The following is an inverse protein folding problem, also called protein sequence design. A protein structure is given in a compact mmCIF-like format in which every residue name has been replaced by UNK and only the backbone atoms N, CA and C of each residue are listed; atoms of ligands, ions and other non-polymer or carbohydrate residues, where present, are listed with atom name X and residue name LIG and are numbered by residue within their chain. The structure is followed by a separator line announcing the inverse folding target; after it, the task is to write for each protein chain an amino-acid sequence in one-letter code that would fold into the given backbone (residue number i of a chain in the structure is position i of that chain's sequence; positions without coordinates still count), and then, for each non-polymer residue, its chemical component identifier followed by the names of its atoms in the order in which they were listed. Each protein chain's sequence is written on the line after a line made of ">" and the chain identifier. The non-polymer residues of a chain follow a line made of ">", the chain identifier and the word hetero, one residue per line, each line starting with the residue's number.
data_IF_830603915030
#
_entry.id   IF_830603915030
#
_cell.length_a   1.000
_cell.length_b   1.000
_cell.length_c   1.000
_cell.angle_alpha   90.00
_cell.angle_beta   90.00
_cell.angle_gamma   90.00
#
_symmetry.space_group_name_H-M   'P 1'
#
loop_
_entity.id
_entity.type
_entity.pdbx_description
1 polymer ?
#
# COMPACT_ATOMS: atom_id res chain seq x y z
N UNK A 1 -31.15 -28.33 -26.67
CA UNK A 1 -31.60 -27.11 -26.75
C UNK A 1 -30.86 -26.55 -25.90
N UNK A 2 -29.88 -25.70 -26.70
CA UNK A 2 -29.15 -24.49 -25.89
C UNK A 2 -29.62 -23.55 -25.88
N UNK A 3 -30.17 -22.05 -24.69
CA UNK A 3 -30.52 -21.18 -25.10
C UNK A 3 -29.05 -20.28 -25.28
N UNK A 4 -28.86 -19.85 -26.40
CA UNK A 4 -28.12 -18.43 -26.32
C UNK A 4 -28.38 -17.10 -25.67
N UNK A 5 -27.46 -16.80 -25.13
CA UNK A 5 -27.82 -15.33 -24.73
C UNK A 5 -26.45 -14.52 -24.19
N UNK A 6 -26.06 -14.31 -25.09
CA UNK A 6 -24.50 -13.24 -25.29
C UNK A 6 -25.25 -12.13 -25.62
N UNK A 7 -25.31 -11.22 -24.96
CA UNK A 7 -25.24 -9.73 -25.31
C UNK A 7 -24.04 -9.00 -25.41
N UNK A 8 -23.31 -8.14 -25.92
CA UNK A 8 -22.19 -7.18 -26.12
C UNK A 8 -22.18 -6.16 -24.91
N UNK A 9 -21.86 -5.72 -24.16
CA UNK A 9 -21.59 -4.85 -22.90
C UNK A 9 -21.14 -3.67 -23.58
N UNK A 10 -21.64 -2.49 -23.50
CA UNK A 10 -21.36 -0.91 -24.34
C UNK A 10 -19.04 -0.73 -23.69
N UNK A 11 -18.91 0.15 -24.54
CA UNK A 11 -17.63 0.32 -24.44
C UNK A 11 -17.33 1.35 -23.39
N UNK A 12 -16.16 1.45 -22.90
CA UNK A 12 -15.93 2.54 -21.51
C UNK A 12 -15.55 3.72 -22.46
N UNK A 13 -16.25 4.99 -22.38
CA UNK A 13 -15.83 6.33 -22.63
C UNK A 13 -14.86 7.06 -21.87
N UNK A 14 -13.39 6.99 -23.27
CA UNK A 14 -12.32 7.41 -22.88
C UNK A 14 -11.81 8.58 -22.48
N UNK A 15 -11.88 9.26 -21.10
CA UNK A 15 -11.03 10.83 -21.04
C UNK A 15 -9.86 10.48 -21.28
N UNK A 16 -8.95 10.72 -22.17
CA UNK A 16 -7.09 10.69 -22.36
C UNK A 16 -6.97 12.05 -21.28
N UNK A 17 -6.26 12.01 -20.31
CA UNK A 17 -5.58 12.80 -20.11
C UNK A 17 -4.14 12.58 -20.67
N UNK A 18 -3.09 13.78 -21.66
CA UNK A 18 -2.04 13.30 -21.38
C UNK A 18 -1.17 14.90 -20.34
N UNK A 19 -0.15 14.13 -19.72
CA UNK A 19 0.46 14.98 -18.60
C UNK A 19 1.55 15.41 -19.38
N UNK A 20 1.69 16.99 -19.70
CA UNK A 20 3.65 17.29 -20.11
C UNK A 20 3.79 17.93 -18.82
N UNK A 21 5.01 17.72 -18.62
CA UNK A 21 5.77 18.29 -17.53
C UNK A 21 5.17 19.85 -16.90
N UNK A 22 5.15 20.54 -17.89
CA UNK A 22 5.16 21.81 -17.26
C UNK A 22 3.86 22.72 -16.68
N UNK A 23 2.92 22.21 -15.86
CA UNK A 23 1.76 22.43 -15.46
C UNK A 23 2.10 22.67 -13.97
N UNK A 24 3.32 22.92 -13.13
CA UNK A 24 2.89 23.62 -11.89
C UNK A 24 3.20 24.75 -11.41
N UNK A 25 2.48 25.53 -12.20
CA UNK A 25 2.52 26.99 -11.83
C UNK A 25 0.65 27.68 -12.19
N UNK A 26 -0.36 26.95 -11.57
CA UNK A 26 -1.37 27.52 -11.99
C UNK A 26 -2.43 26.50 -11.08
N UNK A 27 -2.39 27.05 -9.62
CA UNK A 27 -3.09 26.50 -8.56
C UNK A 27 -3.44 27.31 -7.59
N UNK A 28 -4.15 28.53 -8.24
CA UNK A 28 -4.89 29.22 -7.23
C UNK A 28 -6.19 30.12 -8.00
N UNK A 29 -6.86 28.97 -7.96
CA UNK A 29 -8.29 29.38 -8.32
C UNK A 29 -9.12 28.31 -7.95
N UNK A 30 -10.57 28.11 -7.33
CA UNK A 30 -11.78 28.21 -6.66
C UNK A 30 -12.22 26.88 -7.61
N UNK A 31 -11.47 27.05 -9.01
CA UNK A 31 -13.01 26.20 -10.30
C UNK A 31 -12.19 24.73 -10.62
N UNK A 32 -12.72 24.08 -10.24
CA UNK A 32 -12.66 22.70 -10.78
C UNK A 32 -13.06 21.53 -9.66
N UNK A 33 -13.42 22.15 -8.71
CA UNK A 33 -13.70 21.72 -7.36
C UNK A 33 -15.25 19.95 -7.28
N UNK A 34 -15.93 20.12 -8.60
CA UNK A 34 -17.48 19.58 -8.47
C UNK A 34 -16.98 17.86 -8.98
N UNK A 35 -16.25 17.78 -9.53
CA UNK A 35 -15.59 16.71 -10.25
C UNK A 35 -15.43 15.55 -8.73
N UNK A 36 -14.39 16.30 -8.05
CA UNK A 36 -13.92 16.01 -6.83
C UNK A 36 -14.88 15.40 -5.34
N UNK A 37 -15.51 15.70 -5.39
CA UNK A 37 -16.37 15.75 -4.45
C UNK A 37 -17.64 14.97 -4.72
N UNK A 38 -17.56 14.09 -6.19
CA UNK A 38 -19.01 13.28 -6.53
C UNK A 38 -18.63 12.22 -5.45
N UNK A 39 -19.27 11.67 -4.58
CA UNK A 39 -19.62 10.63 -3.67
C UNK A 39 -19.59 9.19 -4.90
N UNK A 40 -18.51 8.18 -4.64
CA UNK A 40 -19.13 6.82 -5.27
C UNK A 40 -20.11 6.14 -4.83
N UNK A 41 -20.20 4.54 -4.91
CA UNK A 41 -20.76 3.92 -4.18
C UNK A 41 -19.98 3.69 -2.83
N UNK A 42 -19.13 3.54 -2.80
CA UNK A 42 -19.03 3.88 -1.04
C UNK A 42 -19.32 4.95 0.03
N UNK A 43 -20.02 5.58 -0.76
CA UNK A 43 -20.91 6.96 -0.01
C UNK A 43 -19.28 8.02 -0.06
N UNK A 44 -18.10 7.72 -0.40
CA UNK A 44 -17.00 9.02 -0.59
C UNK A 44 -16.25 9.26 -1.16
N UNK A 45 -15.78 10.19 -1.30
CA UNK A 45 -15.15 10.89 -2.54
C UNK A 45 -13.42 11.33 -2.38
N UNK A 46 -12.86 11.96 -3.36
CA UNK A 46 -11.54 12.34 -3.68
C UNK A 46 -11.04 13.11 -2.96
N UNK A 47 -12.52 14.19 -2.10
CA UNK A 47 -12.24 15.00 -0.88
C UNK A 47 -12.64 14.85 0.22
N UNK A 48 -12.96 13.27 0.62
CA UNK A 48 -13.29 12.75 1.95
C UNK A 48 -11.98 12.65 2.61
N UNK A 49 -11.29 12.78 3.89
CA UNK A 49 -10.45 12.76 4.52
C UNK A 49 -10.83 11.20 5.23
N UNK A 50 -9.05 10.49 5.75
CA UNK A 50 -9.11 9.17 6.48
C UNK A 50 -9.93 9.38 7.65
N UNK A 51 -10.42 10.21 8.54
CA UNK A 51 -10.96 10.53 9.30
C UNK A 51 -12.75 10.40 9.12
N UNK A 52 -13.13 11.15 7.79
CA UNK A 52 -14.33 10.58 7.34
C UNK A 52 -14.82 9.79 6.82
N UNK A 53 -13.53 8.84 6.59
CA UNK A 53 -13.85 7.73 6.38
C UNK A 53 -13.71 6.50 6.84
N UNK A 54 -13.35 6.83 7.94
CA UNK A 54 -12.96 5.82 9.21
C UNK A 54 -13.87 6.72 10.43
N UNK A 55 -15.18 6.84 10.34
CA UNK A 55 -15.92 7.76 11.43
C UNK A 55 -16.64 6.32 12.52
N UNK A 56 -16.67 6.08 13.67
CA UNK A 56 -17.43 5.29 13.70
C UNK A 56 -16.82 3.86 14.12
N UNK A 57 -15.47 3.89 14.08
CA UNK A 57 -14.87 2.48 13.32
C UNK A 57 -13.93 2.73 14.77
N UNK A 58 -14.04 1.47 15.81
CA UNK A 58 -13.51 0.81 16.96
C UNK A 58 -12.67 -0.17 16.40
N UNK A 59 -11.23 0.04 16.87
CA UNK A 59 -10.07 -0.90 16.38
C UNK A 59 -9.23 -1.52 17.15
N UNK A 60 -9.50 -1.04 18.19
CA UNK A 60 -8.83 -1.32 19.69
C UNK A 60 -8.53 -2.77 19.46
N UNK A 61 -7.37 -3.04 20.19
CA UNK A 61 -6.61 -4.87 20.11
C UNK A 61 -6.52 -5.18 18.83
N UNK A 62 -6.66 -4.87 17.82
CA UNK A 62 -5.96 -5.31 16.28
C UNK A 62 -4.52 -4.84 16.34
N UNK A 63 -4.15 -5.46 15.23
CA UNK A 63 -2.59 -5.46 14.98
C UNK A 63 -2.53 -5.46 13.62
N UNK A 64 -1.59 -4.27 13.45
CA UNK A 64 -1.17 -3.75 11.62
C UNK A 64 0.08 -3.68 11.68
N UNK A 65 0.27 -4.24 10.37
CA UNK A 65 1.73 -3.84 9.20
C UNK A 65 1.44 -2.70 8.07
N UNK A 66 2.28 -1.85 8.32
CA UNK A 66 2.28 -0.81 7.30
C UNK A 66 3.28 -0.38 6.73
N UNK A 67 3.59 -1.08 5.24
CA UNK A 67 4.35 -0.94 4.71
C UNK A 67 4.71 0.22 4.43
N UNK A 68 6.11 0.73 4.13
CA UNK A 68 5.97 2.38 3.56
C UNK A 68 5.79 3.58 4.52
N UNK A 69 5.67 3.01 6.05
CA UNK A 69 4.89 3.45 6.92
C UNK A 69 5.62 5.14 6.95
N UNK A 70 6.82 5.77 6.26
CA UNK A 70 6.94 6.93 6.77
C UNK A 70 6.45 8.44 5.62
N UNK A 71 5.77 8.40 5.21
CA UNK A 71 5.14 9.19 4.31
C UNK A 71 3.83 8.77 3.59
N UNK A 72 3.23 9.93 2.57
CA UNK A 72 1.85 9.97 2.12
C UNK A 72 1.07 8.87 2.34
N UNK A 73 0.54 7.95 1.59
CA UNK A 73 -0.74 7.01 1.69
C UNK A 73 -0.44 6.24 3.07
N UNK A 74 0.89 5.96 3.18
CA UNK A 74 1.37 5.07 4.38
C UNK A 74 1.45 6.01 6.36
N UNK A 75 1.73 6.87 5.73
CA UNK A 75 2.18 7.74 7.17
C UNK A 75 0.41 7.82 7.12
N UNK A 76 -0.43 8.31 6.73
CA UNK A 76 -2.06 8.32 6.77
C UNK A 76 -2.24 7.43 7.66
N UNK A 77 -2.59 6.76 6.93
CA UNK A 77 -2.98 5.35 7.20
C UNK A 77 -2.70 4.87 8.64
N UNK A 78 -1.36 5.16 8.85
CA UNK A 78 -0.19 4.55 10.20
C UNK A 78 -1.16 5.04 11.22
N UNK A 79 -1.69 6.68 11.32
CA UNK A 79 -2.23 7.91 11.84
C UNK A 79 -2.92 7.27 12.23
N UNK A 80 -3.94 6.97 11.14
CA UNK A 80 -5.67 6.79 11.27
C UNK A 80 -5.76 5.73 11.85
N UNK A 81 -4.55 4.33 11.46
CA UNK A 81 -5.43 2.97 12.10
C UNK A 81 -4.67 3.68 14.14
N UNK A 82 -3.84 4.01 14.09
CA UNK A 82 -3.27 4.54 15.61
C UNK A 82 -4.25 5.15 16.29
N UNK A 83 -5.24 6.17 15.94
CA UNK A 83 -6.63 7.12 15.97
C UNK A 83 -7.41 6.70 16.15
N UNK A 84 -7.53 4.96 15.89
CA UNK A 84 -8.63 4.33 16.16
C UNK A 84 -7.86 3.20 17.37
N UNK A 85 -7.13 3.14 17.63
CA UNK A 85 -6.73 2.15 18.80
C UNK A 85 -5.86 0.72 17.95
N UNK A 86 -5.89 0.88 16.83
CA UNK A 86 -4.51 -0.43 16.30
C UNK A 86 -2.73 -0.03 16.64
N UNK A 87 -2.60 -1.32 16.95
CA UNK A 87 -1.21 -1.55 17.05
C UNK A 87 -0.39 -0.94 15.77
N UNK A 88 -0.04 -0.25 15.94
CA UNK A 88 1.05 -0.65 14.06
C UNK A 88 2.52 -0.55 14.12
N UNK A 89 3.01 -1.51 13.56
CA UNK A 89 4.43 -1.66 13.14
C UNK A 89 4.41 -1.13 12.12
N UNK A 90 5.03 -0.18 12.39
CA UNK A 90 5.74 0.64 10.84
C UNK A 90 6.45 0.44 10.11
N UNK A 91 6.63 -0.82 9.55
CA UNK A 91 7.79 -1.51 7.88
C UNK A 91 8.32 -0.67 7.47
N UNK A 92 9.64 -0.39 7.56
CA UNK A 92 10.18 0.85 7.06
C UNK A 92 11.54 0.85 6.94
N UNK A 93 12.55 1.25 5.58
CA UNK A 93 13.68 0.99 5.24
C UNK A 93 14.37 1.95 5.87
N UNK A 94 14.45 2.79 6.57
CA UNK A 94 15.52 3.68 7.52
C UNK A 94 14.33 3.78 8.99
N UNK A 95 14.97 3.32 9.85
CA UNK A 95 13.95 3.11 11.19
C UNK A 95 14.54 4.39 11.78
N UNK A 96 15.83 4.99 11.81
CA UNK A 96 15.87 6.59 11.86
C UNK A 96 14.39 7.25 11.64
N UNK A 97 14.44 7.20 10.20
CA UNK A 97 13.37 8.17 9.56
C UNK A 97 11.70 7.80 10.56
N UNK A 98 11.60 6.51 10.54
CA UNK A 98 10.61 5.84 11.09
C UNK A 98 10.47 6.62 12.27
N UNK A 99 11.58 6.50 13.64
CA UNK A 99 11.08 7.33 14.64
C UNK A 99 10.64 8.75 14.36
N UNK A 100 11.39 8.97 13.90
CA UNK A 100 11.05 10.31 13.52
C UNK A 100 9.55 10.83 13.39
N UNK A 101 8.88 9.73 12.12
CA UNK A 101 7.51 9.83 11.63
C UNK A 101 6.40 9.41 13.23
N UNK A 102 7.04 8.36 13.98
CA UNK A 102 6.34 7.58 14.92
C UNK A 102 6.14 8.95 15.60
N UNK A 103 7.30 10.02 16.48
CA UNK A 103 7.26 10.34 17.72
C UNK A 103 5.86 11.93 16.92
N UNK A 104 5.84 12.26 15.83
CA UNK A 104 5.23 13.22 15.01
C UNK A 104 3.61 12.71 15.59
N UNK A 105 3.53 11.58 15.53
CA UNK A 105 2.17 10.50 15.29
C UNK A 105 2.04 10.54 16.78
N UNK A 106 2.83 10.04 17.64
CA UNK A 106 1.98 10.48 19.41
C UNK A 106 2.15 11.44 20.34
N UNK A 107 2.84 12.59 18.93
CA UNK A 107 2.46 13.84 19.68
C UNK A 107 1.12 14.16 19.45
N UNK A 108 0.44 13.87 17.97
CA UNK A 108 -1.08 14.37 17.95
C UNK A 108 -1.78 13.20 18.70
N UNK A 109 -1.21 11.59 18.70
CA UNK A 109 -2.61 10.72 19.39
C UNK A 109 -1.69 10.24 20.33
N UNK A 110 -1.73 10.67 21.81
CA UNK A 110 -0.90 10.31 22.76
C UNK A 110 -0.86 8.89 23.22
N UNK A 111 -2.20 7.76 22.67
CA UNK A 111 -2.44 6.65 23.07
C UNK A 111 -2.22 5.59 21.99
N UNK A 112 -1.42 6.54 20.89
CA UNK A 112 -0.81 5.82 19.88
C UNK A 112 0.20 4.38 20.28
N UNK A 113 0.16 3.22 19.75
CA UNK A 113 0.81 2.31 19.95
C UNK A 113 1.92 1.88 19.01
N UNK A 114 2.99 2.13 18.37
CA UNK A 114 3.48 2.17 17.69
C UNK A 114 4.92 1.21 17.62
N UNK A 115 5.39 0.68 16.74
CA UNK A 115 6.80 -0.38 16.23
C UNK A 115 7.45 0.13 15.33
N UNK A 116 8.19 0.12 15.33
CA UNK A 116 9.54 0.58 14.08
C UNK A 116 10.29 -0.40 13.79
N UNK A 117 10.00 -1.39 12.85
CA UNK A 117 11.07 -2.04 12.28
C UNK A 117 11.60 -2.05 10.91
N UNK A 118 12.46 -2.42 10.72
CA UNK A 118 13.42 -2.58 9.20
C UNK A 118 12.90 -3.16 8.67
N UNK A 119 12.50 -2.90 7.10
CA UNK A 119 12.00 -3.66 6.06
C UNK A 119 12.79 -3.02 5.10
N UNK A 120 13.25 -3.77 4.21
CA UNK A 120 13.49 -3.27 2.86
C UNK A 120 13.23 -4.14 1.71
N UNK A 121 12.20 -4.21 1.04
CA UNK A 121 11.22 -4.92 -0.03
C UNK A 121 12.28 -5.12 -1.13
N UNK A 122 12.78 -4.47 -1.62
CA UNK A 122 13.69 -4.86 -2.39
C UNK A 122 14.98 -5.72 -1.89
N UNK A 123 14.76 -6.48 -0.83
CA UNK A 123 16.12 -7.50 -0.47
C UNK A 123 15.24 -8.74 0.08
N UNK A 124 15.44 -9.78 -0.61
CA UNK A 124 14.63 -11.15 -0.19
C UNK A 124 15.02 -11.29 1.05
N UNK A 125 16.27 -10.95 1.52
CA UNK A 125 17.15 -11.66 2.83
C UNK A 125 16.39 -10.26 3.94
N UNK A 126 15.79 -9.16 3.52
CA UNK A 126 15.45 -8.11 4.73
C UNK A 126 14.10 -8.91 5.03
N UNK A 127 13.13 -8.94 3.77
CA UNK A 127 11.70 -9.56 4.06
C UNK A 127 12.11 -10.76 4.47
N UNK A 128 12.93 -11.86 4.86
CA UNK A 128 12.53 -12.82 5.81
C UNK A 128 13.15 -12.38 7.23
N UNK A 129 14.55 -11.52 7.34
CA UNK A 129 14.28 -10.47 8.52
C UNK A 129 13.64 -10.13 9.13
N UNK A 130 12.59 -9.51 8.79
CA UNK A 130 11.38 -8.38 9.06
C UNK A 130 10.32 -9.61 9.94
N UNK A 131 10.08 -10.71 8.83
CA UNK A 131 9.21 -11.56 9.25
C UNK A 131 9.14 -12.52 10.49
N UNK A 132 10.66 -13.16 10.53
CA UNK A 132 11.18 -14.06 11.86
C UNK A 132 11.24 -12.79 13.07
N UNK A 133 12.14 -11.35 12.54
CA UNK A 133 11.66 -10.88 13.73
C UNK A 133 10.14 -10.43 14.11
N UNK A 134 9.08 -10.42 13.48
CA UNK A 134 8.01 -10.39 13.82
C UNK A 134 7.12 -11.23 14.40
N UNK A 135 7.24 -12.47 13.80
CA UNK A 135 6.67 -13.72 14.35
C UNK A 135 7.67 -13.99 15.74
N UNK A 136 8.61 -13.60 16.04
CA UNK A 136 9.48 -13.60 17.20
C UNK A 136 8.56 -12.71 18.45
N UNK A 137 8.41 -11.27 17.88
CA UNK A 137 7.75 -10.66 19.26
C UNK A 137 6.38 -11.24 19.17
N UNK A 138 5.56 -12.28 18.67
CA UNK A 138 4.62 -13.34 19.74
C UNK A 138 3.07 -12.22 19.48
N UNK A 139 3.38 -10.74 18.55
CA UNK A 139 2.42 -10.11 18.39
C UNK A 139 1.40 -11.02 17.65
N UNK A 140 -0.07 -10.08 17.74
CA UNK A 140 -1.18 -11.05 16.94
C UNK A 140 -0.47 -10.24 15.25
N UNK A 141 -1.25 -10.65 14.39
CA UNK A 141 -1.41 -9.95 13.32
C UNK A 141 -2.93 -10.17 12.65
N UNK A 142 -3.33 -8.54 12.41
CA UNK A 142 -5.09 -9.07 11.74
C UNK A 142 -5.00 -8.34 10.53
N UNK A 143 -4.24 -7.39 10.15
CA UNK A 143 -4.24 -6.39 8.94
C UNK A 143 -2.55 -6.42 8.42
N UNK A 144 -2.54 -6.69 7.26
CA UNK A 144 -1.31 -6.77 6.48
C UNK A 144 -1.06 -5.45 5.05
N UNK A 145 -0.80 -4.42 5.02
CA UNK A 145 -1.01 -3.33 4.42
C UNK A 145 0.38 -2.84 3.03
N UNK A 146 0.01 -4.24 2.21
CA UNK A 146 1.32 -3.92 1.30
C UNK A 146 1.60 -2.45 0.32
N UNK A 147 1.57 -1.56 1.23
CA UNK A 147 1.57 0.00 0.25
C UNK A 147 2.36 0.50 -0.29
N UNK A 148 4.18 0.07 0.16
CA UNK A 148 5.21 0.39 -0.53
C UNK A 148 5.47 0.40 -1.67
N UNK A 149 6.30 1.33 -2.13
CA UNK A 149 6.20 1.26 -3.89
C UNK A 149 7.56 2.32 -4.02
N UNK A 150 7.59 2.28 -5.52
CA UNK A 150 8.66 2.99 -6.18
C UNK A 150 7.93 3.13 -7.31
N UNK A 151 7.87 4.42 -7.97
CA UNK A 151 7.45 4.73 -8.64
C UNK A 151 8.84 5.15 -10.50
N UNK A 152 8.87 4.53 -11.56
CA UNK A 152 9.67 5.03 -12.32
C UNK A 152 11.27 5.59 -11.81
N UNK A 153 11.62 4.76 -10.85
CA UNK A 153 13.37 4.90 -10.47
C UNK A 153 14.35 4.78 -12.23
N UNK A 154 14.93 5.11 -12.32
CA UNK A 154 16.34 4.41 -13.15
C UNK A 154 16.55 3.10 -13.22
N UNK A 155 16.73 2.81 -14.38
CA UNK A 155 17.08 1.55 -14.20
C UNK A 155 18.19 0.83 -13.25
N UNK A 156 18.12 0.02 -12.07
CA UNK A 156 18.67 -0.73 -10.96
C UNK A 156 18.04 -2.33 -10.62
N UNK A 157 19.10 -2.73 -10.23
CA UNK A 157 18.84 -4.12 -10.08
C UNK A 157 19.00 -4.06 -8.48
N UNK A 158 17.47 -5.06 -7.99
CA UNK A 158 18.27 -4.69 -6.56
C UNK A 158 18.89 -5.83 -5.74
N UNK A 159 19.30 -6.13 -4.61
CA UNK A 159 20.44 -6.81 -3.95
C UNK A 159 20.13 -8.42 -4.69
N UNK A 160 19.10 -8.77 -5.37
CA UNK A 160 18.55 -10.29 -5.50
C UNK A 160 19.07 -10.60 -7.07
N UNK A 161 19.28 -9.52 -7.58
CA UNK A 161 19.71 -8.89 -9.05
C UNK A 161 17.87 -8.75 -9.69
N UNK A 162 17.54 -8.39 -9.43
CA UNK A 162 16.06 -8.22 -9.91
C UNK A 162 15.74 -6.85 -10.07
N UNK A 163 15.59 -6.41 -11.27
CA UNK A 163 14.90 -5.36 -11.76
C UNK A 163 13.85 -4.28 -10.01
N UNK A 164 14.47 -3.04 -9.83
CA UNK A 164 14.20 -2.80 -8.44
C UNK A 164 12.78 -2.92 -8.51
N UNK A 165 12.02 -2.08 -9.02
CA UNK A 165 10.08 -2.10 -9.20
C UNK A 165 9.54 -3.30 -8.89
N UNK A 166 9.88 -4.08 -9.74
CA UNK A 166 9.51 -5.13 -9.61
C UNK A 166 9.79 -5.98 -8.27
N UNK A 167 10.71 -6.16 -7.61
CA UNK A 167 11.35 -6.27 -6.83
C UNK A 167 10.39 -5.89 -5.29
N UNK A 168 10.68 -4.58 -5.42
CA UNK A 168 10.11 -3.73 -4.42
C UNK A 168 8.47 -3.68 -4.23
N UNK A 169 7.88 -3.57 -5.24
CA UNK A 169 6.65 -3.32 -6.06
C UNK A 169 5.54 -4.53 -5.75
N UNK A 170 6.05 -5.58 -6.05
CA UNK A 170 5.87 -7.34 -6.21
C UNK A 170 6.22 -8.41 -5.64
N UNK A 171 7.73 -8.55 -5.60
CA UNK A 171 8.00 -9.37 -5.06
C UNK A 171 8.31 -9.31 -3.65
N UNK A 172 8.76 -8.32 -3.00
CA UNK A 172 8.90 -8.33 -1.77
C UNK A 172 7.64 -8.07 -1.01
N UNK A 173 6.33 -7.90 -1.46
CA UNK A 173 5.11 -7.58 -0.97
C UNK A 173 4.48 -9.32 -1.16
N UNK A 174 4.67 -9.83 -2.25
CA UNK A 174 4.18 -11.29 -2.57
C UNK A 174 4.92 -12.07 -1.38
N UNK A 175 6.42 -12.42 -1.10
CA UNK A 175 7.32 -12.99 -0.38
C UNK A 175 6.68 -12.46 1.38
N UNK A 176 6.93 -11.37 2.10
CA UNK A 176 6.39 -10.90 2.97
C UNK A 176 4.58 -11.01 3.42
N UNK A 177 3.97 -11.30 2.48
CA UNK A 177 2.43 -12.24 2.76
C UNK A 177 2.52 -13.26 2.68
N UNK A 178 3.05 -14.57 2.25
CA UNK A 178 3.40 -15.54 2.03
C UNK A 178 4.16 -15.87 3.60
N UNK A 179 5.16 -15.45 4.03
CA UNK A 179 5.80 -15.61 5.47
C UNK A 179 4.93 -15.27 6.16
N UNK A 180 4.00 -14.41 6.33
CA UNK A 180 2.77 -13.92 7.70
C UNK A 180 1.98 -14.77 7.32
N UNK A 181 1.14 -15.54 6.44
CA UNK A 181 0.46 -15.82 5.88
C UNK A 181 -0.57 -16.68 7.47
N UNK A 182 0.67 -17.54 7.83
CA UNK A 182 0.26 -18.62 9.05
C UNK A 182 0.02 -17.48 9.61
N UNK A 183 0.48 -16.76 10.56
CA UNK A 183 0.42 -15.72 10.97
C UNK A 183 -1.02 -15.07 11.62
N UNK A 184 -1.30 -14.96 10.41
CA UNK A 184 -2.91 -13.79 10.00
C UNK A 184 -3.82 -15.14 10.62
N UNK A 185 -3.90 -16.52 9.71
CA UNK A 185 -4.39 -17.65 9.89
C UNK A 185 -4.94 -17.59 11.60
N UNK A 186 -3.61 -17.81 12.49
CA UNK A 186 -3.77 -18.19 13.75
C UNK A 186 -3.79 -17.23 14.71
N UNK A 187 -3.85 -15.88 14.41
CA UNK A 187 -4.66 -14.73 15.09
C UNK A 187 -6.19 -14.85 14.52
N UNK A 188 -6.48 -15.22 13.55
CA UNK A 188 -7.87 -15.02 12.93
C UNK A 188 -8.61 -16.00 14.40
N UNK A 189 -8.37 -17.13 13.74
CA UNK A 189 -8.89 -18.34 14.18
C UNK A 189 -9.03 -18.03 16.35
N UNK A 190 -7.74 -17.61 16.73
CA UNK A 190 -7.52 -17.37 18.44
C UNK A 190 -8.42 -16.23 19.14
N UNK A 191 -8.19 -15.29 18.13
CA UNK A 191 -9.36 -14.07 18.65
C UNK A 191 -10.93 -13.97 17.74
N UNK A 192 -11.48 -14.83 17.00
CA UNK A 192 -12.23 -15.16 16.17
C UNK A 192 -12.79 -13.98 15.34
N UNK A 193 -11.63 -13.39 14.95
CA UNK A 193 -11.90 -11.79 14.36
C UNK A 193 -11.07 -12.48 12.85
N UNK A 194 -11.89 -11.96 11.51
CA UNK A 194 -11.31 -12.14 10.16
C UNK A 194 -9.84 -10.99 9.41
N UNK A 195 -9.13 -11.77 9.69
CA UNK A 195 -7.33 -10.49 9.09
C UNK A 195 -8.09 -10.31 7.64
N UNK A 196 -7.14 -9.22 7.17
CA UNK A 196 -7.04 -8.28 6.08
C UNK A 196 -5.76 -8.27 5.31
N UNK A 197 -5.68 -8.62 4.00
CA UNK A 197 -4.69 -7.93 3.60
C UNK A 197 -4.89 -7.05 2.32
N UNK A 198 -4.17 -5.97 2.43
CA UNK A 198 -4.30 -4.80 1.28
C UNK A 198 -3.36 -4.46 0.58
N UNK A 199 -3.55 -4.81 -0.72
CA UNK A 199 -1.96 -4.12 -1.71
C UNK A 199 -3.09 -3.05 -2.35
N UNK A 200 -1.94 -1.94 -2.11
CA UNK A 200 -2.40 -0.64 -2.48
C UNK A 200 -1.64 -0.53 -4.13
N UNK A 201 -2.56 -0.40 -4.79
CA UNK A 201 -1.92 0.46 -6.43
C UNK A 201 -2.37 1.47 -7.01
N UNK A 202 -2.41 1.61 -8.30
CA UNK A 202 -2.93 2.33 -8.79
C UNK A 202 -3.49 2.47 -10.08
N UNK A 203 -4.35 3.38 -10.72
CA UNK A 203 -5.05 3.24 -11.71
C UNK A 203 -4.26 2.94 -13.38
N UNK A 204 -2.67 2.94 -13.16
CA UNK A 204 -1.67 2.34 -13.60
C UNK A 204 -1.52 0.96 -13.93
N UNK A 205 -2.32 0.30 -13.10
CA UNK A 205 -2.35 -1.22 -13.01
C UNK A 205 -3.01 -1.57 -14.36
N UNK A 206 -4.03 -0.63 -14.68
CA UNK A 206 -5.25 -0.64 -15.93
C UNK A 206 -4.57 -0.68 -17.53
N UNK A 207 -3.54 -0.22 -17.41
CA UNK A 207 -2.16 -0.10 -18.68
C UNK A 207 -1.38 -1.07 -18.88
N UNK A 208 -1.42 -2.08 -17.76
CA UNK A 208 -0.40 -3.37 -17.79
C UNK A 208 -0.58 -4.14 -19.40
N UNK A 209 0.32 -4.61 -20.42
CA UNK A 209 0.10 -5.15 -21.47
C UNK A 209 -0.61 -6.69 -20.67
N UNK A 210 -0.73 -7.56 -21.78
CA UNK A 210 -1.41 -8.72 -21.24
C UNK A 210 -0.51 -9.58 -20.18
N UNK A 211 -0.22 -9.74 -19.62
CA UNK A 211 0.16 -10.13 -17.75
C UNK A 211 1.77 -9.69 -18.00
N UNK A 212 2.70 -10.36 -17.39
CA UNK A 212 4.51 -10.36 -16.94
C UNK A 212 5.01 -11.02 -18.08
N UNK A 213 5.71 -10.23 -18.64
CA UNK A 213 7.01 -10.61 -19.40
C UNK A 213 8.53 -11.04 -18.66
N UNK A 214 8.27 -11.99 -17.78
CA UNK A 214 9.38 -12.51 -16.94
C UNK A 214 10.70 -12.85 -17.64
N UNK A 215 10.75 -13.33 -18.45
CA UNK A 215 12.23 -13.14 -19.61
C UNK A 215 12.65 -11.98 -19.65
N UNK A 216 11.99 -10.51 -19.82
CA UNK A 216 12.59 -9.64 -19.89
C UNK A 216 12.41 -8.98 -18.69
N UNK A 217 12.20 -9.03 -18.00
CA UNK A 217 12.42 -8.46 -16.38
C UNK A 217 13.32 -7.58 -15.74
N UNK A 218 14.34 -8.16 -16.15
CA UNK A 218 15.86 -7.65 -16.13
C UNK A 218 16.80 -6.40 -17.68
N UNK A 219 15.78 -6.54 -18.66
CA UNK A 219 15.78 -5.96 -19.61
C UNK A 219 16.21 -4.07 -19.48
N UNK A 220 17.30 -3.65 -19.19
CA UNK A 220 17.36 -2.31 -19.47
C UNK A 220 17.04 -1.79 -20.63
N UNK A 221 17.14 -2.29 -21.80
CA UNK A 221 17.00 -1.86 -22.96
C UNK A 221 15.51 -1.44 -23.35
N UNK A 222 14.83 -1.78 -22.64
CA UNK A 222 13.06 -2.08 -22.78
C UNK A 222 12.41 -1.10 -21.47
N UNK A 223 13.63 -0.90 -20.58
CA UNK A 223 13.29 0.29 -19.43
C UNK A 223 12.83 1.29 -19.79
N UNK A 224 11.93 1.62 -19.17
CA UNK A 224 11.29 3.68 -19.95
C UNK A 224 11.56 4.52 -18.37
N UNK A 225 12.64 4.97 -18.19
CA UNK A 225 13.45 5.85 -17.62
C UNK A 225 12.74 6.88 -17.65
N UNK A 226 11.50 7.70 -16.95
CA UNK A 226 11.09 9.54 -17.18
C UNK A 226 12.30 10.82 -17.45
#
# INVERSE_FOLDING_TARGET
>A
MVPDVWRPAPKPYTLQFSFRPSVFKIWNKKENMWIFGRKGASGFSASSTAEDVTEGIEATGLTAIVTGATSGIGMETTRVLALHGVHVVMAVRNTEGGEKVKQIIVNEIPNAILDVMELDLSSLSSVRKFATKFISSSLPLNILINNAGVMAPPFMLSKDKIELQFATNHLGHFLLTQLLLETMKHTSHEQNKEGRIVNVSSEAHRFAYKGIYFDHLNNKSRYIDD
#
